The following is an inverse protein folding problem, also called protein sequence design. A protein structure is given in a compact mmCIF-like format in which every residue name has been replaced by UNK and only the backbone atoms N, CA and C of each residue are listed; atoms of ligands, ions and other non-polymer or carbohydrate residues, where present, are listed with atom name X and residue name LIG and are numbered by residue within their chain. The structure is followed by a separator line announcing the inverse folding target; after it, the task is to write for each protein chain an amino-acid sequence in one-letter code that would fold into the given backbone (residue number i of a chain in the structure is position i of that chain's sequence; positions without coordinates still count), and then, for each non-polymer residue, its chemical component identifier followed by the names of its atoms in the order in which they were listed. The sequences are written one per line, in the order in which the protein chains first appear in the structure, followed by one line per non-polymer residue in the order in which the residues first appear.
data_IF_440931580486
#
_entry.id   IF_440931580486
#
_cell.length_a   1.000
_cell.length_b   1.000
_cell.length_c   1.000
_cell.angle_alpha   90.00
_cell.angle_beta   90.00
_cell.angle_gamma   90.00
#
_symmetry.space_group_name_H-M   'P 1'
#
loop_
_entity.id
_entity.type
_entity.pdbx_description
1 polymer ?
#
# COMPACT_ATOMS: atom_id res chain seq x y z
N UNK A 1 -16.75 -28.04 60.28
CA UNK A 1 -15.74 -26.28 59.94
C UNK A 1 -14.35 -27.41 59.79
N UNK A 2 -13.64 -28.03 60.91
CA UNK A 2 -12.82 -28.56 60.54
C UNK A 2 -12.26 -29.39 59.12
N UNK A 3 -13.38 -30.13 58.78
CA UNK A 3 -13.11 -30.92 57.67
C UNK A 3 -13.19 -30.00 55.97
N UNK A 4 -13.86 -29.33 56.46
CA UNK A 4 -14.05 -28.19 55.66
C UNK A 4 -12.04 -27.36 54.92
N UNK A 5 -11.70 -27.29 56.20
CA UNK A 5 -10.65 -26.49 56.51
C UNK A 5 -9.86 -27.05 56.06
N UNK A 6 -9.70 -28.47 56.33
CA UNK A 6 -8.48 -29.59 55.82
C UNK A 6 -8.55 -29.76 54.53
N UNK A 7 -9.61 -29.99 53.76
CA UNK A 7 -9.91 -29.72 52.42
C UNK A 7 -9.61 -28.97 51.84
N UNK A 8 -10.14 -27.53 52.30
CA UNK A 8 -9.84 -26.76 51.52
C UNK A 8 -7.33 -26.28 51.40
N UNK A 9 -7.26 -26.43 52.74
CA UNK A 9 -5.59 -27.16 53.03
C UNK A 9 -5.50 -27.61 51.92
N UNK A 10 -5.06 -28.98 51.66
CA UNK A 10 -4.97 -29.73 50.55
C UNK A 10 -5.13 -29.45 49.15
N UNK A 11 -6.17 -29.06 48.88
CA UNK A 11 -6.49 -28.29 47.45
C UNK A 11 -5.47 -27.51 47.54
N UNK A 12 -5.25 -26.33 48.02
CA UNK A 12 -4.48 -24.99 47.83
C UNK A 12 -2.58 -25.51 47.82
N UNK A 13 -2.79 -26.68 49.09
CA UNK A 13 -1.18 -26.99 48.81
C UNK A 13 -1.26 -27.57 47.11
N UNK A 14 -1.58 -28.74 46.50
CA UNK A 14 -2.19 -29.27 45.56
C UNK A 14 -2.00 -28.18 44.11
N UNK A 15 -2.57 -27.40 44.16
CA UNK A 15 -2.51 -26.04 43.27
C UNK A 15 -1.41 -25.45 43.22
N UNK A 16 -1.05 -25.26 44.77
CA UNK A 16 0.31 -24.68 44.74
C UNK A 16 1.83 -25.26 43.98
N UNK A 17 1.82 -26.78 44.14
CA UNK A 17 2.54 -27.45 44.07
C UNK A 17 2.27 -27.94 42.30
N UNK A 18 1.64 -27.92 42.02
CA UNK A 18 1.25 -27.46 40.21
C UNK A 18 1.38 -26.20 39.60
N UNK A 19 1.09 -25.54 40.61
CA UNK A 19 1.39 -23.94 39.87
C UNK A 19 3.23 -23.66 40.05
N UNK A 20 3.45 -24.45 41.14
CA UNK A 20 5.10 -24.14 40.58
C UNK A 20 5.94 -24.95 39.94
N UNK A 21 5.49 -26.17 39.71
CA UNK A 21 6.15 -27.35 38.25
C UNK A 21 5.83 -26.38 37.61
N UNK A 22 4.71 -25.85 37.10
CA UNK A 22 4.15 -25.59 35.65
C UNK A 22 5.27 -24.40 35.68
N UNK A 23 5.41 -23.30 36.32
CA UNK A 23 6.31 -22.22 36.98
C UNK A 23 7.63 -22.55 36.38
N UNK A 24 8.47 -23.19 36.85
CA UNK A 24 9.92 -24.44 36.80
C UNK A 24 9.64 -24.79 35.29
N UNK A 25 9.16 -25.48 35.22
CA UNK A 25 8.94 -26.13 33.36
C UNK A 25 8.85 -25.07 32.59
N UNK A 26 7.75 -23.71 32.74
CA UNK A 26 8.12 -22.58 31.79
C UNK A 26 9.28 -21.73 31.64
N UNK A 27 10.18 -21.29 32.96
CA UNK A 27 11.24 -21.05 33.15
C UNK A 27 12.50 -21.96 32.24
N UNK A 28 12.31 -22.89 32.50
CA UNK A 28 13.43 -23.67 31.70
C UNK A 28 12.89 -23.56 30.36
N UNK A 29 12.08 -23.59 30.08
CA UNK A 29 12.03 -23.90 28.46
C UNK A 29 11.57 -22.45 27.72
N UNK A 30 11.48 -21.20 28.04
CA UNK A 30 11.25 -19.80 27.78
C UNK A 30 12.66 -19.04 26.95
N UNK A 31 13.81 -19.92 27.47
CA UNK A 31 15.04 -19.52 26.67
C UNK A 31 14.65 -20.41 25.38
N UNK A 32 14.57 -21.98 25.51
CA UNK A 32 15.33 -22.44 24.77
C UNK A 32 13.76 -22.35 23.57
N UNK A 33 12.70 -21.74 23.71
CA UNK A 33 11.76 -21.31 22.93
C UNK A 33 12.26 -19.68 22.38
N UNK A 34 12.83 -19.20 22.90
CA UNK A 34 13.40 -17.64 22.97
C UNK A 34 14.40 -17.76 21.36
N UNK A 35 15.32 -19.04 22.01
CA UNK A 35 16.70 -18.98 21.25
C UNK A 35 16.05 -19.80 20.24
N UNK A 36 15.22 -20.50 19.27
CA UNK A 36 14.74 -21.32 18.51
C UNK A 36 14.04 -20.15 17.48
N UNK A 37 12.83 -19.55 18.13
CA UNK A 37 12.65 -18.37 17.75
C UNK A 37 13.46 -17.16 17.00
N UNK A 38 14.22 -17.37 17.74
CA UNK A 38 15.51 -16.18 16.95
C UNK A 38 16.12 -16.63 16.12
N UNK A 39 16.70 -17.79 16.41
CA UNK A 39 17.46 -18.66 15.10
C UNK A 39 15.90 -18.59 13.95
N UNK A 40 14.89 -19.47 13.91
CA UNK A 40 13.89 -18.95 12.89
C UNK A 40 14.01 -17.93 12.23
N UNK A 41 13.53 -16.85 12.89
CA UNK A 41 13.71 -15.29 12.52
C UNK A 41 14.93 -15.37 11.49
N UNK A 42 15.80 -15.50 12.30
CA UNK A 42 17.28 -15.15 11.52
C UNK A 42 17.72 -16.06 10.45
N UNK A 43 16.79 -17.33 10.04
CA UNK A 43 16.78 -17.96 9.11
C UNK A 43 15.65 -17.16 7.86
N UNK A 44 14.99 -16.74 8.20
CA UNK A 44 13.81 -16.32 7.09
C UNK A 44 14.01 -14.58 7.15
N UNK A 45 15.37 -14.23 7.99
CA UNK A 45 15.91 -13.18 7.22
C UNK A 45 17.11 -13.72 5.94
N UNK A 46 17.61 -14.29 6.55
CA UNK A 46 18.82 -14.85 5.38
C UNK A 46 18.08 -14.91 4.07
N UNK A 47 17.11 -15.89 4.28
CA UNK A 47 16.31 -16.22 3.11
C UNK A 47 15.72 -15.51 2.22
N UNK A 48 15.33 -14.22 2.90
CA UNK A 48 14.97 -12.60 2.21
C UNK A 48 16.05 -11.82 1.92
N UNK A 49 17.30 -11.72 2.50
CA UNK A 49 18.52 -10.86 1.91
C UNK A 49 19.18 -11.87 2.37
N UNK A 50 19.68 -12.96 0.85
CA UNK A 50 20.98 -13.68 1.01
C UNK A 50 22.46 -13.25 0.95
N UNK A 51 22.59 -11.98 0.33
CA UNK A 51 23.81 -11.68 0.53
C UNK A 51 24.36 -11.17 1.49
N UNK A 52 23.31 -10.60 2.41
CA UNK A 52 23.59 -9.85 4.02
C UNK A 52 24.43 -10.81 4.89
N UNK A 53 24.94 -10.60 5.62
CA UNK A 53 26.54 -10.84 6.83
C UNK A 53 25.50 -11.10 7.78
N UNK A 54 25.11 -9.77 8.11
CA UNK A 54 24.36 -9.50 9.64
C UNK A 54 22.93 -8.60 9.51
N UNK A 55 22.02 -9.17 10.46
CA UNK A 55 20.75 -8.04 10.75
C UNK A 55 20.70 -7.54 12.56
N UNK A 56 20.76 -6.22 11.93
CA UNK A 56 20.60 -5.78 13.30
C UNK A 56 18.93 -5.35 13.71
N UNK A 57 18.48 -5.88 14.81
CA UNK A 57 17.21 -5.04 15.06
C UNK A 57 16.89 -3.32 15.40
N UNK A 58 16.19 -3.25 14.98
CA UNK A 58 16.18 -1.87 15.50
C UNK A 58 14.67 -1.44 15.34
N UNK A 59 14.06 -0.47 16.65
CA UNK A 59 12.87 -0.34 17.09
C UNK A 59 12.55 1.43 16.36
N UNK A 60 12.01 1.30 15.77
CA UNK A 60 11.76 3.61 16.01
C UNK A 60 10.49 3.80 15.36
N UNK A 61 9.96 4.97 16.38
CA UNK A 61 8.86 5.35 16.07
C UNK A 61 7.72 4.07 16.29
N UNK A 62 7.53 2.77 16.53
CA UNK A 62 7.17 1.86 16.56
C UNK A 62 6.82 0.86 15.68
N UNK A 63 7.53 1.23 14.69
CA UNK A 63 8.11 0.27 13.47
C UNK A 63 9.42 -0.41 14.13
N UNK A 64 9.12 -1.93 13.51
CA UNK A 64 10.00 -2.85 14.03
C UNK A 64 11.32 -3.32 12.64
N UNK A 65 12.49 -3.04 12.34
CA UNK A 65 12.86 -3.33 11.04
C UNK A 65 14.44 -4.13 11.36
N UNK A 66 15.02 -4.89 10.52
CA UNK A 66 16.29 -5.19 10.62
C UNK A 66 17.31 -4.29 9.68
N UNK A 67 18.05 -3.76 9.94
CA UNK A 67 19.34 -3.30 8.77
C UNK A 67 20.01 -4.68 8.66
N UNK A 68 19.92 -4.71 7.40
CA UNK A 68 20.89 -6.14 6.33
C UNK A 68 22.20 -5.10 5.87
N UNK A 69 23.50 -5.83 6.81
CA UNK A 69 24.49 -5.58 6.65
C UNK A 69 25.70 -7.03 5.68
N UNK A 70 26.77 -5.56 4.51
CA UNK A 70 27.70 -6.64 4.13
C UNK A 70 28.97 -6.45 3.67
N UNK A 71 30.01 -6.94 4.35
CA UNK A 71 30.99 -5.99 4.26
C UNK A 71 31.02 -4.76 5.33
N UNK A 72 30.11 -4.70 6.25
CA UNK A 72 29.95 -3.64 7.01
C UNK A 72 29.52 -2.62 5.93
N UNK A 73 29.00 -2.32 4.72
CA UNK A 73 28.14 -1.62 4.06
C UNK A 73 26.81 -2.12 3.80
N UNK A 74 26.05 -1.11 3.63
CA UNK A 74 24.49 -1.59 3.93
C UNK A 74 24.12 -1.90 2.44
N UNK A 75 23.64 -3.14 3.07
CA UNK A 75 22.69 -4.12 1.94
C UNK A 75 21.44 -4.35 1.47
N UNK A 76 20.78 -3.57 2.94
CA UNK A 76 19.47 -3.52 2.59
C UNK A 76 18.52 -3.53 4.03
N UNK A 77 17.20 -3.50 4.44
CA UNK A 77 16.60 -3.63 5.37
C UNK A 77 15.82 -4.48 5.04
N UNK A 78 15.25 -5.80 6.27
CA UNK A 78 14.14 -6.22 6.60
C UNK A 78 12.69 -5.44 6.96
N UNK A 79 11.67 -4.74 6.85
CA UNK A 79 10.75 -4.43 7.17
C UNK A 79 9.29 -5.60 8.22
N UNK A 80 9.42 -5.30 9.51
CA UNK A 80 8.21 -6.33 10.01
C UNK A 80 6.76 -4.99 9.84
N UNK A 81 5.92 -6.23 9.28
CA UNK A 81 4.95 -5.25 8.50
C UNK A 81 3.51 -6.54 9.30
N UNK A 82 2.17 -5.75 8.74
CA UNK A 82 1.35 -6.53 8.98
C UNK A 82 -0.01 -5.70 8.40
N UNK A 83 -0.44 -6.73 7.68
CA UNK A 83 -2.31 -6.44 6.62
C UNK A 83 -3.27 -6.85 7.35
N UNK A 84 -4.67 -6.01 7.17
CA UNK A 84 -5.69 -6.90 7.83
C UNK A 84 -6.07 -7.98 6.86
N UNK A 85 -6.18 -9.45 7.31
CA UNK A 85 -6.35 -9.80 6.08
C UNK A 85 -8.19 -10.65 6.27
N UNK A 86 -9.07 -11.21 6.23
CA UNK A 86 -10.43 -12.05 6.25
C UNK A 86 -10.48 -11.93 7.65
N UNK A 87 -9.68 -13.03 8.20
CA UNK A 87 -9.97 -13.71 9.87
C UNK A 87 -9.26 -13.03 10.64
N UNK A 88 -7.94 -12.05 10.14
CA UNK A 88 -7.87 -11.74 11.40
C UNK A 88 -6.10 -10.75 10.62
N UNK A 89 -5.03 -10.40 11.33
CA UNK A 89 -3.77 -9.58 10.83
C UNK A 89 -2.81 -11.13 10.27
N UNK A 90 -2.55 -10.54 9.14
CA UNK A 90 -0.94 -11.12 8.55
C UNK A 90 -0.06 -10.58 8.52
N UNK A 91 0.85 -11.29 9.35
CA UNK A 91 2.11 -10.84 9.69
C UNK A 91 3.29 -10.63 8.23
N UNK A 92 4.01 -10.10 7.88
CA UNK A 92 4.89 -9.91 7.14
C UNK A 92 5.95 -9.83 7.46
N UNK A 93 7.40 -9.87 6.84
CA UNK A 93 8.43 -9.63 6.43
C UNK A 93 8.64 -9.01 4.99
N UNK A 94 8.87 -7.64 4.94
CA UNK A 94 9.19 -7.36 3.44
C UNK A 94 10.53 -6.70 3.41
N UNK A 95 11.56 -7.28 2.67
CA UNK A 95 12.68 -7.31 2.66
C UNK A 95 12.87 -6.13 1.52
N UNK A 96 14.02 -5.14 1.24
CA UNK A 96 14.59 -3.88 0.29
C UNK A 96 16.00 -3.93 0.32
N UNK A 97 16.22 -3.72 -0.55
CA UNK A 97 17.50 -2.87 -1.14
C UNK A 97 17.88 -2.00 -0.50
N UNK A 98 18.92 -1.64 -1.04
CA UNK A 98 19.59 -0.20 -0.49
C UNK A 98 18.96 1.05 -1.16
N UNK A 99 18.35 0.60 -2.33
CA UNK A 99 17.31 2.09 -3.08
C UNK A 99 16.08 1.66 -3.04
N UNK A 100 15.80 0.85 -1.98
CA UNK A 100 13.85 1.51 -1.86
C UNK A 100 12.94 0.61 -2.03
N UNK A 101 13.80 -0.63 -3.65
CA UNK A 101 13.21 -1.77 -4.24
C UNK A 101 12.96 -2.80 -3.37
N UNK A 102 11.83 -3.25 -3.18
CA UNK A 102 11.47 -4.79 -2.71
C UNK A 102 12.15 -5.53 -3.45
N UNK A 103 12.73 -6.33 -2.72
CA UNK A 103 13.60 -7.77 -2.81
C UNK A 103 12.92 -8.95 -2.56
N UNK A 104 11.61 -9.22 -1.61
CA UNK A 104 11.19 -10.30 -1.44
C UNK A 104 10.20 -9.81 -0.26
N UNK A 105 9.07 -10.41 -0.42
CA UNK A 105 8.13 -10.20 0.77
C UNK A 105 7.77 -12.13 1.56
N UNK A 106 7.42 -12.18 2.89
CA UNK A 106 6.99 -13.37 3.26
C UNK A 106 6.09 -12.96 4.31
N UNK A 107 5.28 -14.53 4.19
CA UNK A 107 3.99 -14.02 5.01
C UNK A 107 4.65 -15.31 6.04
N UNK A 108 4.41 -14.64 7.71
CA UNK A 108 5.26 -15.35 8.95
C UNK A 108 3.81 -15.62 9.89
N UNK A 109 2.98 -14.91 9.99
CA UNK A 109 1.50 -15.77 10.22
C UNK A 109 0.57 -15.07 9.91
N UNK A 110 -0.62 -15.70 10.04
CA UNK A 110 -1.91 -15.66 9.58
C UNK A 110 -2.97 -16.46 9.99
N UNK A 111 -4.13 -16.00 10.26
CA UNK A 111 -5.38 -16.59 10.78
C UNK A 111 -6.50 -17.02 9.90
N UNK A 112 -6.17 -17.11 8.59
CA UNK A 112 -7.01 -17.07 7.15
C UNK A 112 -7.71 -18.53 7.24
N UNK A 113 -8.64 -18.49 6.18
CA UNK A 113 -9.74 -19.72 6.04
C UNK A 113 -8.42 -21.05 5.54
N UNK A 114 -7.84 -21.97 6.02
CA UNK A 114 -7.02 -22.77 4.73
C UNK A 114 -7.83 -23.18 3.51
N UNK A 115 -6.86 -23.34 2.68
CA UNK A 115 -7.38 -23.64 0.97
C UNK A 115 -8.12 -22.84 0.66
N UNK A 116 -8.40 -21.70 0.99
CA UNK A 116 -8.08 -20.22 0.45
C UNK A 116 -7.88 -19.26 0.69
N UNK A 117 -7.78 -18.74 1.92
CA UNK A 117 -6.56 -17.09 2.17
C UNK A 117 -5.13 -17.48 2.55
N UNK A 118 -4.89 -18.18 2.63
CA UNK A 118 -3.92 -19.07 2.72
C UNK A 118 -2.95 -19.29 1.01
N UNK A 119 -3.59 -18.62 -0.19
CA UNK A 119 -3.32 -18.58 -1.30
C UNK A 119 -2.09 -17.57 -1.41
N UNK A 120 -2.21 -16.39 -0.36
CA UNK A 120 -1.53 -15.08 -0.33
C UNK A 120 -0.34 -15.55 -0.26
N UNK A 121 0.18 -16.98 0.89
CA UNK A 121 1.42 -17.53 1.01
C UNK A 121 1.89 -17.73 -0.53
N UNK A 122 1.48 -17.74 -1.27
CA UNK A 122 2.32 -18.70 -2.52
C UNK A 122 3.26 -17.72 -3.25
N UNK A 123 4.27 -18.71 -3.41
CA UNK A 123 5.88 -17.43 -4.69
C UNK A 123 4.93 -16.35 -5.49
N UNK A 124 3.76 -17.37 -6.36
CA UNK A 124 3.24 -16.60 -7.64
C UNK A 124 2.92 -15.44 -6.94
N UNK A 125 1.73 -15.61 -6.28
CA UNK A 125 1.22 -14.42 -5.64
C UNK A 125 2.41 -13.43 -4.75
N UNK A 126 3.38 -13.67 -3.91
CA UNK A 126 4.05 -12.95 -3.68
C UNK A 126 5.33 -11.98 -4.25
N UNK A 127 5.48 -12.98 -5.44
CA UNK A 127 6.71 -12.07 -6.75
C UNK A 127 6.10 -10.96 -7.00
N UNK A 128 5.10 -10.88 -6.81
CA UNK A 128 4.35 -9.66 -8.12
C UNK A 128 5.00 -8.72 -7.39
N UNK A 129 5.01 -8.53 -5.71
CA UNK A 129 5.56 -7.48 -4.75
C UNK A 129 7.46 -6.69 -5.36
N UNK A 130 7.64 -8.11 -5.98
CA UNK A 130 9.46 -7.72 -6.30
C UNK A 130 9.47 -6.59 -7.18
N UNK A 131 10.35 -5.47 -7.02
CA UNK A 131 10.82 -4.81 -7.55
C UNK A 131 9.85 -3.26 -7.48
N UNK A 132 8.81 -3.85 -6.64
CA UNK A 132 8.29 -2.40 -6.02
C UNK A 132 9.01 -1.35 -5.20
N UNK A 133 8.30 0.03 -5.79
CA UNK A 133 8.86 0.85 -4.47
C UNK A 133 8.15 2.65 -4.37
N UNK A 134 8.51 2.77 -3.47
CA UNK A 134 7.47 4.02 -3.39
C UNK A 134 7.03 5.23 -4.68
N UNK A 135 5.65 5.32 -4.70
CA UNK A 135 5.12 6.27 -5.71
C UNK A 135 4.43 4.91 -6.90
N UNK A 136 4.76 3.72 -7.03
CA UNK A 136 4.15 2.67 -7.48
C UNK A 136 3.37 2.41 -6.98
N UNK A 137 2.18 1.99 -7.62
CA UNK A 137 0.74 1.57 -7.25
C UNK A 137 1.58 0.15 -6.95
N UNK A 138 0.64 -0.51 -5.58
CA UNK A 138 0.82 -1.90 -4.86
C UNK A 138 -0.82 -2.06 -4.44
N UNK A 139 -1.57 -2.35 -5.63
CA UNK A 139 -3.21 -2.48 -5.57
C UNK A 139 -3.70 -3.54 -6.10
N UNK A 140 -4.46 -4.62 -5.32
CA UNK A 140 -5.22 -5.94 -6.14
C UNK A 140 -6.14 -5.05 -7.20
N UNK A 141 -5.44 -5.80 -8.11
CA UNK A 141 -6.53 -4.94 -9.87
C UNK A 141 -5.96 -4.12 -11.04
N UNK A 142 -4.99 -3.79 -10.03
CA UNK A 142 -4.33 -2.56 -10.88
C UNK A 142 -3.02 -3.24 -11.15
N UNK A 143 -2.08 -3.48 -10.32
CA UNK A 143 -0.62 -3.99 -10.93
C UNK A 143 -0.06 -5.19 -10.22
N UNK A 144 -1.04 -5.71 -8.91
CA UNK A 144 -1.01 -6.93 -8.35
C UNK A 144 -2.56 -7.65 -8.71
N UNK A 145 -1.80 -9.06 -9.14
CA UNK A 145 -3.53 -10.03 -9.65
C UNK A 145 -3.66 -10.27 -8.34
N UNK A 146 -5.08 -10.84 -7.77
CA UNK A 146 -5.41 -11.55 -6.52
C UNK A 146 -4.88 -12.64 -6.67
N UNK A 147 -4.75 -13.69 -5.52
CA UNK A 147 -4.95 -14.96 -5.11
C UNK A 147 -6.38 -15.27 -5.45
N UNK A 148 -6.71 -15.80 -6.12
CA UNK A 148 -8.08 -16.71 -6.67
C UNK A 148 -9.01 -16.77 -5.64
N UNK A 149 -10.25 -16.56 -5.40
CA UNK A 149 -10.94 -17.13 -4.06
C UNK A 149 -10.12 -16.30 -2.88
N UNK A 150 -9.10 -15.38 -2.85
CA UNK A 150 -8.68 -14.84 -1.43
C UNK A 150 -8.43 -13.12 -1.50
N UNK A 151 -9.21 -12.62 -2.11
CA UNK A 151 -9.63 -11.18 -2.46
C UNK A 151 -9.11 -10.07 -1.43
N UNK A 152 -9.68 -10.69 -0.66
CA UNK A 152 -10.22 -9.61 1.11
C UNK A 152 -8.32 -9.95 1.40
N UNK A 153 -7.96 -11.17 1.82
CA UNK A 153 -6.57 -11.03 2.40
C UNK A 153 -5.66 -11.02 1.76
N UNK A 154 -5.81 -10.80 -0.10
CA UNK A 154 -4.98 -10.73 -0.98
C UNK A 154 -4.48 -9.03 -0.56
N UNK A 155 -5.70 -8.07 -1.11
CA UNK A 155 -5.88 -6.30 -0.44
C UNK A 155 -5.28 -6.21 1.21
N UNK A 156 -5.38 -7.01 1.86
CA UNK A 156 -4.29 -7.38 2.87
C UNK A 156 -2.95 -7.29 3.08
N UNK A 157 -2.87 -8.41 2.42
CA UNK A 157 -0.85 -8.29 1.99
C UNK A 157 -0.71 -7.34 1.27
N UNK A 158 -1.18 -6.55 0.43
CA UNK A 158 -1.19 -5.65 -0.28
C UNK A 158 -1.04 -4.30 0.11
N UNK A 159 -1.95 -4.04 1.36
CA UNK A 159 -1.90 -2.70 1.88
C UNK A 159 -0.52 -3.11 3.12
N UNK A 160 -0.28 -4.38 3.74
CA UNK A 160 0.87 -4.35 4.60
C UNK A 160 1.99 -4.06 3.90
N UNK A 161 2.22 -4.52 2.78
CA UNK A 161 3.23 -4.20 1.43
C UNK A 161 3.59 -2.54 1.67
N UNK A 162 2.54 -2.19 1.03
CA UNK A 162 2.17 -0.53 0.84
C UNK A 162 2.78 0.57 2.17
N UNK A 163 2.23 -0.23 2.81
CA UNK A 163 2.78 0.27 4.06
C UNK A 163 4.59 -0.15 4.46
N UNK A 164 4.79 -1.56 3.89
CA UNK A 164 6.26 -1.41 4.54
C UNK A 164 6.96 -0.90 3.56
N UNK A 165 6.87 -0.32 2.90
CA UNK A 165 7.54 0.22 1.13
C UNK A 165 7.59 2.16 1.75
N UNK A 166 6.75 2.48 2.70
CA UNK A 166 6.59 3.63 3.20
C UNK A 166 7.08 4.07 4.15
N UNK A 167 7.20 3.09 5.24
CA UNK A 167 7.80 2.78 6.67
C UNK A 167 9.63 2.16 6.44
N UNK A 168 10.09 2.01 5.22
CA UNK A 168 11.18 1.70 4.99
C UNK A 168 11.91 3.58 4.44
N UNK A 169 11.09 3.95 3.63
CA UNK A 169 11.66 5.31 2.99
C UNK A 169 12.05 6.60 4.23
N UNK A 170 10.96 6.01 5.44
CA UNK A 170 10.88 7.23 6.24
C UNK A 170 11.98 6.70 7.25
N UNK A 171 12.37 5.96 7.58
CA UNK A 171 13.15 4.82 8.51
C UNK A 171 14.60 4.43 8.71
N UNK A 172 14.99 4.18 7.09
CA UNK A 172 15.95 3.47 6.69
C UNK A 172 16.32 4.47 5.90
N UNK A 173 16.02 4.97 4.67
CA UNK A 173 16.13 5.86 3.91
C UNK A 173 16.43 7.58 4.22
N UNK A 174 16.28 7.48 4.96
CA UNK A 174 15.73 8.85 5.96
C UNK A 174 15.12 9.80 5.09
N UNK A 175 14.57 9.21 3.71
CA UNK A 175 14.00 10.04 2.89
C UNK A 175 12.59 10.52 3.57
N UNK A 176 12.63 12.15 3.66
CA UNK A 176 11.18 12.49 3.93
C UNK A 176 10.12 11.84 3.37
N UNK A 177 9.18 10.82 4.37
CA UNK A 177 7.95 10.72 3.56
C UNK A 177 7.28 11.28 2.48
N UNK A 178 7.35 10.36 0.76
CA UNK A 178 6.65 11.30 0.21
C UNK A 178 5.35 10.93 0.79
N UNK A 179 4.67 12.47 1.01
CA UNK A 179 2.97 12.49 1.19
C UNK A 179 2.87 11.78 0.37
N UNK A 180 1.85 10.19 0.03
CA UNK A 180 1.41 10.30 -1.23
C UNK A 180 0.33 11.45 -1.74
N UNK A 181 0.68 11.37 -3.18
CA UNK A 181 0.10 12.84 -3.78
C UNK A 181 -1.37 12.49 -3.90
N UNK A 182 -2.23 13.38 -2.64
CA UNK A 182 -3.45 13.30 -2.33
C UNK A 182 -4.07 14.14 -3.78
N UNK A 183 -3.95 13.37 -4.80
CA UNK A 183 -4.43 13.80 -6.37
C UNK A 183 -5.64 13.70 -6.36
N UNK A 184 -6.16 14.86 -6.44
CA UNK A 184 -7.92 15.13 -6.30
C UNK A 184 -7.85 16.34 -7.54
N UNK A 185 -6.85 16.43 -8.99
CA UNK A 185 -6.93 16.70 -9.96
C UNK A 185 -8.08 16.00 -11.42
N UNK A 186 -8.38 14.92 -10.69
CA UNK A 186 -9.33 13.80 -11.21
C UNK A 186 -10.54 12.88 -10.20
N UNK A 187 -10.49 13.91 -9.36
CA UNK A 187 -11.74 13.77 -8.63
C UNK A 187 -12.82 14.27 -8.80
N UNK A 188 -13.74 14.21 -9.24
CA UNK A 188 -15.20 14.64 -9.43
C UNK A 188 -15.59 15.44 -7.88
N UNK A 189 -16.26 16.71 -8.51
CA UNK A 189 -17.27 17.63 -7.66
C UNK A 189 -18.43 16.76 -7.19
N UNK A 190 -18.40 16.88 -5.62
CA UNK A 190 -19.31 15.41 -5.27
C UNK A 190 -19.01 15.52 -3.36
N UNK A 191 -19.83 14.74 -3.24
CA UNK A 191 -19.48 14.46 -1.87
C UNK A 191 -19.25 12.75 -1.61
N UNK A 192 -18.43 12.10 -0.93
CA UNK A 192 -17.72 10.90 -0.95
C UNK A 192 -17.68 10.23 0.68
N UNK A 193 -18.29 9.71 0.34
CA UNK A 193 -18.69 8.57 1.67
C UNK A 193 -16.95 7.37 2.30
N UNK A 194 -16.65 7.62 3.10
CA UNK A 194 -15.74 6.59 3.74
C UNK A 194 -15.90 6.45 5.20
N UNK A 195 -15.54 4.78 5.35
CA UNK A 195 -15.40 4.66 7.00
C UNK A 195 -14.16 4.03 7.23
N UNK A 196 -14.12 3.93 8.58
CA UNK A 196 -13.12 3.18 8.72
C UNK A 196 -13.16 2.72 9.98
N UNK A 197 -13.03 1.52 10.77
CA UNK A 197 -12.63 1.07 12.22
C UNK A 197 -11.76 1.92 13.38
N UNK A 198 -13.00 2.69 14.20
CA UNK A 198 -12.45 3.60 15.57
C UNK A 198 -12.52 2.61 16.60
N UNK A 199 -12.49 2.96 17.49
CA UNK A 199 -12.12 2.07 18.80
C UNK A 199 -13.12 1.94 19.73
N UNK A 200 -14.29 2.34 19.62
CA UNK A 200 -15.70 1.46 19.96
C UNK A 200 -16.68 1.66 18.74
N UNK A 201 -16.32 1.41 17.64
CA UNK A 201 -17.15 1.45 16.42
C UNK A 201 -16.63 2.36 15.46
N UNK A 202 -16.96 2.02 13.60
CA UNK A 202 -16.44 2.34 13.01
C UNK A 202 -16.82 4.60 12.60
N UNK A 203 -15.95 5.25 12.66
CA UNK A 203 -15.92 6.16 12.14
C UNK A 203 -16.58 6.62 10.67
N UNK A 204 -17.48 7.41 10.49
CA UNK A 204 -17.62 7.29 9.02
C UNK A 204 -17.57 9.16 8.54
N UNK A 205 -17.28 9.26 7.44
CA UNK A 205 -16.86 11.00 6.98
C UNK A 205 -17.46 10.65 5.77
N UNK A 206 -18.17 12.23 5.52
CA UNK A 206 -18.49 12.58 4.59
C UNK A 206 -17.40 13.71 3.64
N UNK A 207 -16.58 13.33 2.82
CA UNK A 207 -16.04 14.41 2.20
C UNK A 207 -16.78 15.12 0.83
N UNK A 208 -16.91 15.91 1.05
CA UNK A 208 -17.09 17.00 -0.30
C UNK A 208 -16.00 17.67 -0.66
N UNK A 209 -15.55 17.46 -2.08
CA UNK A 209 -14.25 17.91 -2.99
C UNK A 209 -15.57 19.17 -4.47
N UNK A 210 -14.67 19.94 -4.33
CA UNK A 210 -15.09 20.68 -5.28
C UNK A 210 -13.93 21.77 -5.57
N UNK A 211 -13.96 21.69 -7.56
CA UNK A 211 -12.37 22.19 -8.56
C UNK A 211 -11.47 21.65 -7.66
N UNK A 212 -11.45 19.67 -7.45
CA UNK A 212 -9.97 19.65 -7.30
C UNK A 212 -9.59 19.82 -6.13
N UNK A 213 -10.73 20.53 -4.98
CA UNK A 213 -9.87 20.77 -3.73
C UNK A 213 -11.25 20.14 -2.09
N UNK A 214 -10.52 19.55 -1.48
CA UNK A 214 -11.84 19.15 0.08
C UNK A 214 -12.23 20.68 0.07
N UNK A 215 -13.43 21.09 -0.05
CA UNK A 215 -14.04 21.94 0.69
C UNK A 215 -14.54 21.86 2.31
N UNK A 216 -14.85 20.57 2.39
CA UNK A 216 -15.58 20.40 3.74
C UNK A 216 -15.70 18.58 3.89
N UNK A 217 -15.48 18.24 5.23
CA UNK A 217 -14.94 16.96 5.58
C UNK A 217 -16.41 16.96 6.70
N UNK A 218 -17.39 16.17 6.77
CA UNK A 218 -17.86 15.78 8.10
C UNK A 218 -17.42 14.49 8.50
N UNK A 219 -17.56 14.10 9.69
CA UNK A 219 -17.65 13.51 10.57
C UNK A 219 -18.52 12.95 11.49
N UNK A 220 -19.00 11.12 11.80
CA UNK A 220 -19.96 10.46 12.60
C UNK A 220 -19.10 9.63 13.19
N UNK A 221 -19.35 9.46 14.92
CA UNK A 221 -18.47 8.11 14.98
C UNK A 221 -19.45 8.15 16.39
N UNK A 222 -19.06 7.16 16.95
CA UNK A 222 -20.04 6.69 18.06
C UNK A 222 -18.48 5.97 19.13
N UNK A 223 -17.58 7.02 19.05
CA UNK A 223 -16.85 7.00 19.83
C UNK A 223 -16.95 7.58 21.74
N UNK A 224 -15.86 7.60 22.61
CA UNK A 224 -16.37 7.86 23.47
C UNK A 224 -16.40 9.75 23.78
N UNK A 225 -17.26 10.12 23.83
CA UNK A 225 -17.51 11.66 24.57
C UNK A 225 -16.27 12.29 24.95
N UNK A 226 -16.05 13.67 24.64
CA UNK A 226 -15.52 13.96 24.81
C UNK A 226 -13.56 14.12 24.43
N UNK A 227 -13.29 13.00 24.45
CA UNK A 227 -11.91 12.60 23.38
C UNK A 227 -12.38 12.38 22.19
N UNK A 228 -13.12 11.91 21.32
CA UNK A 228 -13.51 11.87 19.97
C UNK A 228 -13.75 12.95 19.42
N UNK A 229 -14.75 13.92 19.89
CA UNK A 229 -15.44 15.33 19.56
C UNK A 229 -13.94 16.25 19.45
N UNK A 230 -12.93 16.44 20.19
CA UNK A 230 -12.10 17.24 19.44
C UNK A 230 -11.63 16.28 18.27
N UNK A 231 -11.18 15.31 18.18
CA UNK A 231 -10.64 14.89 16.90
C UNK A 231 -11.25 15.01 16.03
N UNK A 232 -12.77 15.14 16.03
CA UNK A 232 -14.09 15.28 14.89
C UNK A 232 -14.13 16.65 14.38
N UNK A 233 -13.77 17.45 15.64
CA UNK A 233 -13.21 19.49 15.05
C UNK A 233 -12.10 19.41 14.52
N UNK A 234 -10.69 19.11 15.20
CA UNK A 234 -9.39 19.40 14.67
C UNK A 234 -8.91 19.31 13.19
N UNK A 235 -9.37 17.30 13.14
CA UNK A 235 -8.93 16.27 12.17
C UNK A 235 -8.94 17.00 10.80
N UNK A 236 -10.44 17.29 10.67
CA UNK A 236 -11.36 17.81 9.35
C UNK A 236 -10.90 19.24 8.51
N UNK A 237 -10.60 19.80 9.91
CA UNK A 237 -9.87 21.37 9.79
C UNK A 237 -8.51 21.75 8.78
N UNK A 238 -7.76 20.40 9.42
CA UNK A 238 -6.11 20.44 8.93
C UNK A 238 -6.12 19.71 7.38
N UNK A 239 -7.42 18.89 7.25
CA UNK A 239 -7.58 18.00 6.04
C UNK A 239 -7.88 19.01 4.93
N UNK A 240 -8.56 19.98 5.19
CA UNK A 240 -9.24 21.00 4.55
C UNK A 240 -7.92 21.82 4.23
N UNK A 241 -7.21 22.28 5.34
CA UNK A 241 -6.09 23.53 4.95
C UNK A 241 -4.93 22.72 4.46
N UNK A 242 -4.86 21.48 4.50
CA UNK A 242 -3.90 20.70 3.89
C UNK A 242 -3.98 19.98 2.30
N UNK A 243 -5.12 19.91 1.96
CA UNK A 243 -5.42 19.49 0.83
C UNK A 243 -4.93 18.17 0.89
N UNK A 244 -5.04 17.08 2.44
CA UNK A 244 -4.62 15.72 2.39
C UNK A 244 -4.65 15.42 3.75
N UNK A 245 -5.28 14.31 3.69
CA UNK A 245 -5.55 13.27 4.76
C UNK A 245 -4.81 12.92 5.52
N UNK A 246 -3.89 12.91 5.40
CA UNK A 246 -2.35 12.77 5.90
C UNK A 246 -1.76 14.18 6.95
N UNK A 247 -2.63 14.00 8.55
CA UNK A 247 -2.42 15.40 9.02
C UNK A 247 -1.68 15.10 10.48
N UNK A 248 -1.33 16.27 11.05
CA UNK A 248 -0.75 15.82 12.37
C UNK A 248 -2.19 15.05 13.30
N UNK A 249 -1.86 14.33 13.98
CA UNK A 249 -2.73 14.12 15.23
C UNK A 249 -3.26 14.93 16.49
N UNK A 250 -4.60 14.91 17.23
CA UNK A 250 -5.17 15.43 17.93
C UNK A 250 -3.74 14.72 19.73
N UNK A 251 -3.38 15.25 20.19
CA UNK A 251 -3.03 15.03 21.45
C UNK A 251 -4.18 14.30 22.32
N UNK A 252 -3.95 13.22 22.63
CA UNK A 252 -4.88 11.97 23.69
C UNK A 252 -5.91 11.74 23.23
N UNK A 253 -6.17 11.91 21.63
CA UNK A 253 -6.90 11.19 20.78
C UNK A 253 -6.34 10.76 19.53
N UNK A 254 -5.56 10.01 19.45
CA UNK A 254 -4.56 9.39 18.04
C UNK A 254 -5.43 8.45 17.97
N UNK A 255 -6.31 7.46 18.03
CA UNK A 255 -6.64 6.33 17.86
C UNK A 255 -8.07 7.09 16.99
N UNK A 256 -8.46 8.33 17.15
CA UNK A 256 -9.59 8.70 16.65
C UNK A 256 -9.29 9.45 15.42
N UNK A 257 -8.02 10.00 15.57
CA UNK A 257 -7.57 11.07 14.76
C UNK A 257 -7.12 9.66 13.44
N UNK A 258 -6.33 9.12 13.71
CA UNK A 258 -6.21 8.14 12.81
C UNK A 258 -7.48 7.80 12.13
N UNK A 259 -8.32 6.78 13.00
CA UNK A 259 -9.65 6.68 12.28
C UNK A 259 -10.26 7.81 11.14
N UNK A 260 -10.44 8.71 11.09
CA UNK A 260 -11.07 9.62 10.48
C UNK A 260 -9.89 10.15 9.32
N UNK A 261 -8.39 9.93 9.13
CA UNK A 261 -7.83 10.19 8.48
C UNK A 261 -7.58 8.98 6.97
N UNK A 262 -7.75 8.05 7.53
CA UNK A 262 -8.27 6.32 6.93
C UNK A 262 -9.50 6.75 6.34
N UNK A 263 -10.16 7.15 7.47
CA UNK A 263 -11.90 7.17 6.84
C UNK A 263 -11.74 7.81 5.13
N UNK A 264 -11.15 9.31 5.31
CA UNK A 264 -11.52 10.35 4.24
C UNK A 264 -10.30 9.48 3.28
N UNK A 265 -9.24 9.02 3.79
CA UNK A 265 -8.39 8.35 2.43
C UNK A 265 -9.57 7.30 2.00
N UNK A 266 -10.65 6.80 2.44
CA UNK A 266 -11.12 5.35 1.82
C UNK A 266 -12.57 6.11 0.78
N UNK A 267 -12.55 7.62 1.69
CA UNK A 267 -13.67 8.31 1.19
C UNK A 267 -13.68 8.55 -0.41
N UNK A 268 -12.58 9.37 -0.81
CA UNK A 268 -11.87 9.56 -1.78
C UNK A 268 -11.67 8.99 -2.69
N UNK A 269 -12.14 8.34 -3.96
CA UNK A 269 -11.72 7.44 -4.86
C UNK A 269 -10.33 7.66 -5.39
N UNK A 270 -9.32 6.66 -5.80
CA UNK A 270 -7.80 6.79 -6.36
C UNK A 270 -8.75 7.66 -7.95
N UNK A 271 -7.93 8.45 -8.31
CA UNK A 271 -7.51 8.99 -9.99
C UNK A 271 -7.67 7.95 -10.83
N UNK A 272 -8.71 8.06 -11.22
CA UNK A 272 -9.03 7.03 -13.08
C UNK A 272 -8.96 7.95 -14.01
N UNK A 273 -7.74 7.33 -15.56
CA UNK A 273 -7.78 8.69 -16.04
C UNK A 273 -9.45 8.11 -17.12
N UNK A 274 -10.57 8.61 -16.95
CA UNK A 274 -11.59 7.63 -18.14
C UNK A 274 -11.46 9.30 -19.16
N UNK A 275 -11.16 8.80 -20.57
CA UNK A 275 -11.82 9.49 -21.31
C UNK A 275 -12.70 9.34 -21.87
N UNK A 276 -13.93 9.22 -21.69
CA UNK A 276 -15.19 10.05 -21.32
C UNK A 276 -15.65 10.78 -20.83
N UNK A 277 -14.65 11.24 -19.72
CA UNK A 277 -14.76 12.00 -18.96
C UNK A 277 -14.10 13.86 -18.84
N UNK A 278 -13.07 13.38 -20.09
CA UNK A 278 -11.88 14.37 -20.29
C UNK A 278 -13.00 15.39 -21.58
N UNK A 279 -12.41 17.19 -20.67
CA UNK A 279 -13.14 17.85 -22.12
C UNK A 279 -12.25 18.07 -23.52
N UNK A 280 -13.29 18.30 -23.91
CA UNK A 280 -12.84 19.14 -25.35
C UNK A 280 -11.40 19.88 -25.59
N UNK A 281 -10.49 19.17 -26.50
CA UNK A 281 -9.46 20.22 -26.71
C UNK A 281 -8.39 19.08 -27.68
N UNK A 282 -6.67 19.72 -27.74
CA UNK A 282 -5.98 19.25 -28.05
C UNK A 282 -4.88 19.38 -26.62
N UNK A 283 -4.57 18.16 -26.37
CA UNK A 283 -3.67 17.66 -25.38
C UNK A 283 -2.33 17.30 -26.18
N UNK A 284 -0.94 18.14 -25.35
CA UNK A 284 0.54 17.55 -26.29
C UNK A 284 1.52 16.81 -24.81
N UNK A 285 1.98 15.45 -24.81
CA UNK A 285 2.08 14.63 -24.29
C UNK A 285 3.77 14.30 -24.72
N UNK A 286 4.38 13.82 -23.88
CA UNK A 286 5.77 13.49 -24.23
C UNK A 286 5.99 11.99 -22.95
N UNK A 287 6.78 10.80 -23.98
CA UNK A 287 6.91 9.58 -23.06
C UNK A 287 8.35 9.37 -23.91
N UNK A 288 8.95 8.55 -22.81
CA UNK A 288 10.26 8.34 -22.99
C UNK A 288 10.74 7.34 -23.98
N UNK A 289 11.16 7.08 -25.44
CA UNK A 289 11.13 5.49 -26.25
C UNK A 289 12.65 5.20 -26.16
N UNK A 290 13.20 4.42 -26.76
CA UNK A 290 14.50 3.35 -26.71
C UNK A 290 15.72 4.26 -27.50
N UNK A 291 15.03 4.99 -28.50
CA UNK A 291 16.40 6.11 -29.09
C UNK A 291 16.08 7.76 -28.65
N UNK A 292 15.34 7.84 -27.87
CA UNK A 292 14.66 9.07 -26.89
C UNK A 292 13.07 9.95 -27.33
N UNK A 293 12.92 10.94 -26.90
CA UNK A 293 11.51 11.53 -26.35
C UNK A 293 10.27 10.97 -27.79
N UNK A 294 9.71 10.63 -27.79
CA UNK A 294 8.07 10.61 -28.19
C UNK A 294 6.94 11.39 -28.11
N UNK A 295 6.81 12.45 -28.73
CA UNK A 295 6.15 13.35 -28.67
C UNK A 295 4.76 13.61 -29.23
N UNK A 296 3.33 13.63 -28.82
CA UNK A 296 2.44 13.05 -29.50
C UNK A 296 0.99 14.27 -29.15
N UNK A 297 0.67 14.92 -29.89
CA UNK A 297 -0.89 15.52 -29.67
C UNK A 297 -2.04 14.54 -29.77
N UNK A 298 -2.99 14.28 -29.06
CA UNK A 298 -4.50 14.07 -28.66
C UNK A 298 -5.51 14.46 -28.94
N UNK A 299 -6.27 15.14 -29.49
CA UNK A 299 -7.77 15.58 -29.46
C UNK A 299 -9.22 14.80 -29.27
N UNK A 300 -9.46 15.32 -28.20
CA UNK A 300 -10.45 14.73 -27.02
C UNK A 300 -11.86 15.80 -28.15
N UNK A 301 -12.97 15.25 -28.48
CA UNK A 301 -13.98 15.46 -28.72
C UNK A 301 -15.13 14.69 -28.45
N UNK A 302 -15.88 15.50 -27.71
CA UNK A 302 -17.05 14.40 -27.12
C UNK A 302 -17.12 13.82 -26.23
N UNK A 303 -16.00 13.80 -25.05
CA UNK A 303 -14.92 12.48 -24.02
C UNK A 303 -14.90 11.16 -25.28
N UNK A 304 -13.98 11.45 -26.80
CA UNK A 304 -13.35 10.37 -27.21
C UNK A 304 -12.20 10.98 -28.07
N UNK A 305 -11.33 10.32 -27.51
CA UNK A 305 -10.04 10.74 -28.45
C UNK A 305 -10.77 10.32 -30.07
N UNK A 306 -10.43 11.28 -30.84
CA UNK A 306 -11.06 11.80 -32.15
C UNK A 306 -9.93 11.61 -32.87
N UNK A 307 -8.45 12.08 -32.62
CA UNK A 307 -7.41 11.75 -33.14
C UNK A 307 -6.16 11.77 -32.92
N UNK A 308 -5.15 11.16 -33.05
CA UNK A 308 -3.79 11.31 -32.31
C UNK A 308 -2.51 11.44 -33.55
N UNK A 309 -1.69 12.59 -33.32
CA UNK A 309 -0.69 12.85 -34.42
C UNK A 309 0.27 12.58 -33.65
N UNK A 310 1.53 12.03 -34.16
CA UNK A 310 2.76 11.83 -33.56
C UNK A 310 3.46 13.31 -34.26
N UNK A 311 3.82 14.01 -33.23
CA UNK A 311 4.90 15.52 -33.53
C UNK A 311 6.60 15.28 -33.93
N UNK A 312 6.62 14.57 -33.06
CA UNK A 312 8.40 14.05 -33.17
C UNK A 312 8.33 12.79 -32.56
N UNK A 313 9.44 12.22 -33.12
CA UNK A 313 10.35 10.55 -32.25
C UNK A 313 11.58 10.82 -32.93
N UNK A 314 12.44 10.15 -32.32
CA UNK A 314 14.36 9.16 -32.11
C UNK A 314 13.59 7.95 -32.80
N UNK A 315 13.18 7.18 -32.54
CA UNK A 315 12.96 5.73 -32.97
C UNK A 315 13.59 5.23 -34.19
N UNK A 316 13.73 4.37 -34.17
CA UNK A 316 14.59 3.27 -35.53
C UNK A 316 12.84 3.11 -36.42
N UNK A 317 13.16 3.93 -37.55
CA UNK A 317 12.36 4.09 -38.32
C UNK A 317 10.95 2.97 -38.70
N UNK A 318 11.64 1.48 -38.76
CA UNK A 318 11.29 0.36 -39.13
C UNK A 318 10.18 -0.53 -37.72
N UNK A 319 10.73 0.00 -36.47
CA UNK A 319 10.20 -0.05 -35.33
C UNK A 319 9.28 1.02 -35.07
N UNK A 320 9.24 2.17 -34.99
CA UNK A 320 7.84 3.42 -35.57
C UNK A 320 7.19 3.29 -35.93
N UNK A 321 7.22 2.74 -37.43
CA UNK A 321 6.01 2.24 -38.29
C UNK A 321 5.68 1.31 -37.98
N UNK A 322 6.41 0.27 -37.41
CA UNK A 322 5.34 -1.00 -36.98
C UNK A 322 4.32 -0.82 -35.38
N UNK A 323 4.90 0.03 -34.97
CA UNK A 323 4.74 0.55 -33.58
C UNK A 323 3.12 1.54 -33.56
N UNK A 324 3.34 2.61 -34.25
CA UNK A 324 2.45 3.76 -34.05
C UNK A 324 1.20 3.66 -34.56
N UNK A 325 1.06 2.98 -35.62
CA UNK A 325 -0.12 3.11 -36.16
C UNK A 325 -1.37 1.80 -35.46
N UNK A 326 -0.50 0.76 -35.67
CA UNK A 326 -1.32 -0.05 -34.43
C UNK A 326 -2.39 0.34 -33.15
N UNK A 327 -0.76 0.97 -32.59
CA UNK A 327 -1.26 1.17 -31.63
C UNK A 327 -2.50 3.12 -30.96
N UNK A 328 -2.10 3.67 -31.73
CA UNK A 328 -2.86 4.91 -32.34
C UNK A 328 -4.59 4.78 -32.94
N UNK A 329 -4.47 3.51 -33.87
CA UNK A 329 -6.18 3.10 -33.77
C UNK A 329 -6.27 2.12 -32.71
N UNK A 330 -5.66 1.38 -32.24
CA UNK A 330 -6.59 0.20 -31.05
C UNK A 330 -6.69 1.65 -29.85
N UNK A 331 -5.97 2.57 -29.33
CA UNK A 331 -6.46 3.86 -28.43
C UNK A 331 -7.63 4.49 -29.10
N UNK A 332 -7.66 4.69 -30.50
CA UNK A 332 -9.12 5.58 -30.73
C UNK A 332 -10.17 4.36 -31.10
N UNK A 333 -9.84 3.11 -31.12
CA UNK A 333 -11.15 1.89 -31.07
C UNK A 333 -11.44 1.45 -29.94
N UNK A 334 -10.46 1.51 -28.86
CA UNK A 334 -11.04 0.84 -27.91
C UNK A 334 -11.30 2.22 -26.69
N UNK A 335 -11.14 3.51 -26.81
CA UNK A 335 -11.03 4.13 -26.27
C UNK A 335 -10.59 4.19 -24.99
N UNK A 336 -9.24 3.96 -24.67
CA UNK A 336 -8.66 3.25 -23.61
C UNK A 336 -6.97 3.00 -23.75
N UNK A 337 -5.88 3.54 -22.61
CA UNK A 337 -4.82 3.05 -22.73
C UNK A 337 -4.19 1.92 -22.50
N UNK A 338 -5.04 0.91 -22.14
CA UNK A 338 -4.75 -0.61 -22.17
C UNK A 338 -4.93 -1.02 -23.39
N UNK A 339 -3.84 -0.80 -24.11
CA UNK A 339 -4.00 -2.13 -25.27
C UNK A 339 -2.41 -2.17 -25.39
N UNK A 340 -2.41 -3.68 -26.35
CA UNK A 340 -1.26 -4.62 -26.56
C UNK A 340 -0.02 -4.10 -27.50
N UNK A 341 0.88 -3.76 -26.70
CA UNK A 341 2.32 -3.63 -27.43
C UNK A 341 2.74 -4.70 -28.96
N UNK A 342 3.24 -3.64 -29.33
CA UNK A 342 3.92 -4.58 -30.50
C UNK A 342 5.14 -5.30 -30.73
N UNK A 343 5.13 -6.84 -31.02
CA UNK A 343 6.12 -7.53 -30.73
C UNK A 343 7.31 -7.59 -31.33
N UNK A 344 8.22 -7.01 -30.83
CA UNK A 344 9.71 -6.80 -31.65
C UNK A 344 9.88 -4.98 -31.40
N UNK A 345 8.67 -4.34 -31.10
CA UNK A 345 8.62 -2.76 -31.01
C UNK A 345 8.20 -2.30 -29.35
N UNK A 346 8.48 -3.01 -28.61
CA UNK A 346 7.89 -3.13 -27.42
C UNK A 346 8.24 -1.90 -26.64
N UNK A 347 9.53 -1.82 -26.55
CA UNK A 347 9.96 0.45 -26.38
C UNK A 347 9.58 1.32 -26.77
N UNK A 348 9.34 1.44 -27.95
CA UNK A 348 8.88 1.81 -28.69
C UNK A 348 6.79 2.54 -28.56
N UNK A 349 6.54 1.17 -28.65
CA UNK A 349 4.98 0.69 -28.08
C UNK A 349 4.69 1.53 -26.18
N UNK A 350 5.84 1.20 -25.63
CA UNK A 350 5.72 1.84 -24.25
C UNK A 350 5.78 3.04 -24.02
N UNK A 351 6.72 3.87 -24.85
CA UNK A 351 7.15 5.14 -24.85
C UNK A 351 5.66 5.64 -25.35
N UNK A 352 5.04 5.50 -26.50
CA UNK A 352 3.66 6.08 -27.42
C UNK A 352 2.85 5.76 -26.09
N UNK A 353 2.90 4.96 -25.87
CA UNK A 353 1.80 4.85 -24.78
C UNK A 353 1.64 5.79 -23.59
N UNK A 354 3.06 5.86 -23.19
CA UNK A 354 3.32 6.91 -22.06
C UNK A 354 3.04 8.22 -22.48
N UNK A 355 3.72 8.63 -23.73
CA UNK A 355 3.01 10.21 -24.35
C UNK A 355 2.31 10.14 -24.53
N UNK A 356 1.19 9.25 -24.68
CA UNK A 356 -0.41 9.40 -24.75
C UNK A 356 -1.57 9.53 -23.70
N UNK A 357 -0.60 8.79 -22.16
CA UNK A 357 -1.44 8.87 -21.15
C UNK A 357 -0.83 10.44 -20.41
N UNK A 358 0.60 11.56 -20.78
CA UNK A 358 0.56 12.27 -20.18
C UNK A 358 -0.11 12.93 -21.00
N UNK A 359 -0.17 13.20 -22.14
CA UNK A 359 -1.04 14.08 -23.18
C UNK A 359 -2.49 13.69 -22.71
N UNK A 360 -2.94 13.26 -22.29
CA UNK A 360 -4.73 12.94 -21.76
C UNK A 360 -4.43 13.13 -20.23
N UNK A 361 -3.26 13.21 -19.64
CA UNK A 361 -3.24 13.74 -18.31
C UNK A 361 -3.42 15.40 -17.82
N UNK A 362 -2.75 16.00 -18.87
CA UNK A 362 -3.03 17.25 -18.78
C UNK A 362 -4.56 17.75 -19.78
N UNK A 363 -5.65 16.99 -19.79
CA UNK A 363 -6.97 17.11 -20.01
C UNK A 363 -7.40 17.73 -18.85
N UNK A 364 -8.51 18.59 -18.68
CA UNK A 364 -9.33 18.54 -17.66
C UNK A 364 -10.62 17.76 -17.19
N UNK A 365 -11.28 17.71 -16.72
CA UNK A 365 -12.51 17.16 -16.58
C UNK A 365 -13.31 17.98 -17.37
N UNK A 366 -14.50 17.61 -18.21
CA UNK A 366 -15.50 18.15 -18.35
C UNK A 366 -17.03 18.38 -17.65
#
# INVERSE_FOLDING_TARGET
MREIIKLSLILAIICSVAGAALAATYSVTSNIIAERQQAELNMRLQELLPLADTFTPVVADGVTYYLATRAGQPAGAVMVAAGRGYAGPIDLLVSFAADGKVQGVKVTGHSETAGIGNRVETPSFLRQFVGKEQGQPVAIGQDIVAATGATVSARGVAAGVRQAIADFNVHVLRAPPTIEEFDLSRVRDGVYKGEAPGFYGPVTVEVTVLGSKITQVTVSHVDTPEVADEAAEIIPRRIVDKQHFRVDVVSGATATSEAIMLAVRNAVPEPVLEISELADGEYEGEGEGLMGPIRVRVTVQGGRVVNIGVLAHSETPDYAARAFPVITAAVMEKQALQVDVVSGATAASEGLLTALKTALEKAPLR
#
